data_IF_694724918134
#
_entry.id   IF_694724918134
#
_cell.length_a   1.000
_cell.length_b   1.000
_cell.length_c   1.000
_cell.angle_alpha   90.00
_cell.angle_beta   90.00
_cell.angle_gamma   90.00
#
_symmetry.space_group_name_H-M   'P 1'
#
loop_
_entity.id
_entity.type
_entity.pdbx_description
1 polymer ?
#
# COMPACT_ATOMS: atom_id res chain seq x y z
N UNK A 1 -9.39 -15.47 31.38
CA UNK A 1 -8.75 -14.74 32.29
C UNK A 1 -7.36 -15.59 32.11
N UNK A 2 -6.73 -14.69 31.05
CA UNK A 2 -5.17 -15.33 30.98
C UNK A 2 -4.33 -14.53 29.77
N UNK A 3 -4.42 -13.01 29.92
CA UNK A 3 -3.89 -12.42 28.66
C UNK A 3 -2.39 -13.08 29.14
N UNK A 4 -1.76 -13.08 28.16
CA UNK A 4 -0.58 -12.87 27.68
C UNK A 4 0.02 -12.33 26.06
N UNK A 5 -0.44 -10.81 26.12
CA UNK A 5 0.23 -9.81 24.93
C UNK A 5 1.85 -10.15 24.71
N UNK A 6 1.84 -11.08 23.91
CA UNK A 6 3.50 -10.52 23.19
C UNK A 6 3.52 -9.26 22.86
N UNK A 7 3.15 -8.02 23.62
CA UNK A 7 3.23 -6.95 23.07
C UNK A 7 4.38 -6.40 22.35
N UNK A 8 5.03 -6.39 21.33
CA UNK A 8 6.23 -5.43 20.24
C UNK A 8 5.53 -4.27 20.69
N UNK A 9 5.80 -4.11 21.68
CA UNK A 9 5.33 -2.45 21.97
C UNK A 9 6.72 -1.55 21.22
N UNK A 10 6.41 -1.16 19.60
CA UNK A 10 7.16 -0.14 18.98
C UNK A 10 6.75 1.03 19.95
N UNK A 11 8.08 1.05 20.46
CA UNK A 11 8.19 2.30 20.95
C UNK A 11 8.75 3.13 20.33
N UNK A 12 8.36 3.97 19.67
CA UNK A 12 9.10 5.42 19.02
C UNK A 12 9.78 6.14 20.17
N UNK A 13 11.16 6.47 20.01
CA UNK A 13 11.77 7.58 20.97
C UNK A 13 11.80 8.65 19.63
N UNK A 14 11.04 9.39 19.95
CA UNK A 14 11.91 10.78 18.61
C UNK A 14 12.54 11.38 20.14
N UNK A 15 14.08 11.46 19.63
CA UNK A 15 14.64 12.21 20.89
C UNK A 15 15.39 13.62 20.00
N UNK A 16 15.08 14.72 20.75
CA UNK A 16 15.81 15.98 20.29
C UNK A 16 16.81 16.03 21.13
N UNK A 17 17.86 16.63 20.20
CA UNK A 17 19.34 17.49 20.51
C UNK A 17 20.12 18.09 19.41
N UNK A 18 20.18 19.18 19.94
CA UNK A 18 20.60 20.28 19.14
C UNK A 18 21.99 20.55 19.47
N UNK A 19 22.24 20.36 18.39
CA UNK A 19 23.86 21.01 17.85
C UNK A 19 24.84 20.00 16.59
N UNK A 20 24.99 21.13 15.71
CA UNK A 20 26.06 21.30 14.81
C UNK A 20 25.80 20.46 13.57
N UNK A 21 26.23 20.93 12.40
CA UNK A 21 25.86 20.30 11.09
C UNK A 21 27.30 18.90 10.59
N UNK A 22 26.38 17.86 10.53
CA UNK A 22 26.96 16.40 10.54
C UNK A 22 25.45 15.74 10.22
N UNK A 23 25.87 14.46 10.18
CA UNK A 23 24.69 13.70 9.57
C UNK A 23 23.63 13.54 11.19
N UNK A 24 23.51 14.11 12.43
CA UNK A 24 22.83 14.73 13.38
C UNK A 24 21.38 15.28 13.47
N UNK A 25 21.74 16.46 12.03
CA UNK A 25 20.74 17.26 12.02
C UNK A 25 19.69 16.92 11.01
N UNK A 26 20.12 16.11 10.49
CA UNK A 26 18.99 15.02 9.37
C UNK A 26 17.45 14.83 10.71
N UNK A 27 15.76 15.24 10.04
CA UNK A 27 15.50 14.55 10.66
C UNK A 27 15.05 12.75 10.57
N UNK A 28 15.14 12.26 12.01
CA UNK A 28 15.36 10.61 12.11
C UNK A 28 14.05 10.17 11.88
N UNK A 29 14.57 9.32 10.82
CA UNK A 29 12.55 8.94 10.60
C UNK A 29 12.89 6.98 10.43
N UNK A 30 12.90 6.81 11.97
CA UNK A 30 12.35 5.40 11.88
C UNK A 30 11.50 4.12 11.00
N UNK A 31 12.24 4.38 9.39
CA UNK A 31 11.52 3.23 8.46
C UNK A 31 12.89 1.72 8.95
N UNK A 32 11.63 0.86 9.47
CA UNK A 32 12.04 -0.11 9.30
C UNK A 32 11.87 -0.66 7.63
N UNK A 33 12.76 -0.58 6.78
CA UNK A 33 13.39 -1.45 5.43
C UNK A 33 12.60 -3.15 6.00
N UNK A 34 11.79 -3.28 6.38
CA UNK A 34 11.12 -4.96 6.36
C UNK A 34 11.67 -5.51 5.13
N UNK A 35 12.07 -6.45 4.99
CA UNK A 35 12.19 -7.25 3.77
C UNK A 35 10.12 -7.53 2.96
N UNK A 36 9.46 -6.34 3.22
CA UNK A 36 8.42 -7.03 3.01
C UNK A 36 7.73 -5.82 1.83
N UNK A 37 7.12 -6.66 1.05
CA UNK A 37 6.67 -6.18 -0.35
C UNK A 37 5.85 -4.72 -0.16
N UNK A 38 5.07 -4.90 1.07
CA UNK A 38 4.22 -3.49 1.48
C UNK A 38 4.50 -3.18 2.91
N UNK A 39 4.37 -1.74 3.07
CA UNK A 39 4.45 -1.17 4.15
C UNK A 39 2.96 -0.63 4.49
N UNK A 40 2.48 -0.72 4.59
CA UNK A 40 0.75 -0.96 5.02
C UNK A 40 0.59 -1.47 6.51
N UNK A 41 -0.13 -0.54 7.22
CA UNK A 41 -0.35 -0.92 8.41
C UNK A 41 -1.74 -0.04 9.08
N UNK A 42 -2.71 -0.96 9.87
CA UNK A 42 -4.30 0.03 10.03
C UNK A 42 -3.60 1.49 11.16
N UNK A 43 -2.62 1.47 11.78
CA UNK A 43 -1.69 2.60 12.58
C UNK A 43 -1.45 3.58 11.50
N UNK A 44 -0.80 3.31 9.79
CA UNK A 44 0.28 3.89 9.05
C UNK A 44 -0.10 5.52 9.58
N UNK A 45 -1.38 5.58 9.20
CA UNK A 45 -1.63 6.94 9.21
C UNK A 45 -1.09 8.18 10.46
N UNK A 46 -1.19 7.31 11.59
CA UNK A 46 -0.63 8.09 13.12
C UNK A 46 0.67 8.19 12.75
N UNK A 47 1.87 7.39 12.04
CA UNK A 47 2.98 7.27 11.68
C UNK A 47 3.73 7.94 11.10
N UNK A 48 2.79 8.17 9.71
CA UNK A 48 2.94 9.47 8.61
C UNK A 48 2.37 11.21 9.03
N UNK A 49 1.96 10.83 9.93
CA UNK A 49 1.58 12.19 10.69
C UNK A 49 2.38 12.88 11.26
N UNK A 50 3.32 12.21 12.16
CA UNK A 50 4.62 12.15 12.81
C UNK A 50 5.83 12.95 11.77
N UNK A 51 6.17 11.57 10.84
CA UNK A 51 7.05 11.92 9.77
C UNK A 51 7.04 12.96 9.15
N UNK A 52 5.91 13.42 8.59
CA UNK A 52 5.12 14.38 8.22
C UNK A 52 5.59 16.23 8.70
N UNK A 53 5.20 15.77 10.19
CA UNK A 53 5.05 16.74 10.75
C UNK A 53 6.65 17.38 11.14
N UNK A 54 8.01 16.05 11.22
CA UNK A 54 9.00 16.30 11.42
C UNK A 54 10.43 16.73 10.24
N UNK A 55 9.57 16.46 8.57
CA UNK A 55 9.93 16.73 7.53
C UNK A 55 9.15 18.39 7.61
N UNK A 56 8.16 18.98 7.98
CA UNK A 56 8.06 20.00 7.69
C UNK A 56 8.92 21.50 8.61
N UNK A 57 8.72 20.60 9.95
CA UNK A 57 9.65 21.33 10.85
C UNK A 57 11.38 21.66 10.72
N UNK A 58 11.79 20.13 9.86
CA UNK A 58 13.30 20.64 9.44
C UNK A 58 13.26 21.68 8.40
N UNK A 59 12.27 21.50 7.39
CA UNK A 59 12.09 22.35 6.22
C UNK A 59 12.39 23.77 6.84
N UNK A 60 11.36 24.19 7.70
CA UNK A 60 11.64 25.19 8.37
C UNK A 60 12.89 25.91 9.20
N UNK A 61 13.19 24.73 9.80
CA UNK A 61 14.81 25.08 10.60
C UNK A 61 15.97 25.07 9.12
N UNK A 62 15.73 24.81 8.38
CA UNK A 62 16.68 24.77 6.89
C UNK A 62 16.96 25.94 6.37
N UNK A 63 15.37 26.33 5.44
CA UNK A 63 15.06 27.90 5.00
C UNK A 63 15.48 29.12 5.59
N UNK A 64 16.02 29.47 6.49
CA UNK A 64 16.08 30.02 7.30
C UNK A 64 17.09 31.25 6.28
N UNK A 65 16.00 32.24 5.93
CA UNK A 65 16.33 33.87 5.30
C UNK A 65 16.65 34.03 4.13
N UNK A 66 16.64 32.92 3.63
CA UNK A 66 16.78 32.81 1.73
C UNK A 66 15.14 32.97 1.25
N UNK A 67 15.42 33.97 0.09
CA UNK A 67 14.42 34.39 -0.35
C UNK A 67 13.15 33.46 -0.48
N UNK A 68 12.15 33.76 -0.33
CA UNK A 68 10.70 33.04 -0.66
C UNK A 68 10.90 33.31 -2.06
N UNK A 69 11.33 32.16 -3.22
CA UNK A 69 11.31 32.25 -4.47
C UNK A 69 10.15 31.56 -4.56
N UNK A 70 9.11 32.69 -4.89
CA UNK A 70 7.41 32.03 -5.10
C UNK A 70 8.11 31.75 -6.73
N UNK A 71 8.59 30.18 -6.56
CA UNK A 71 9.02 29.39 -7.38
C UNK A 71 7.40 29.15 -7.68
N UNK A 72 6.36 29.74 -8.91
CA UNK A 72 5.44 28.95 -9.10
C UNK A 72 4.72 27.50 -9.49
N UNK A 73 4.02 27.16 -8.56
CA UNK A 73 3.86 25.63 -9.02
C UNK A 73 4.24 24.56 -9.96
N UNK A 74 5.24 24.43 -10.32
CA UNK A 74 5.47 23.82 -11.87
C UNK A 74 4.85 22.22 -11.60
N UNK A 75 4.06 22.17 -12.30
CA UNK A 75 3.09 21.05 -12.32
C UNK A 75 2.45 21.06 -13.86
N UNK A 76 2.75 19.86 -14.07
CA UNK A 76 2.39 20.08 -15.74
C UNK A 76 2.07 18.40 -16.17
N UNK A 77 1.01 18.46 -16.86
CA UNK A 77 0.33 17.48 -17.13
C UNK A 77 0.56 16.97 -18.89
N UNK A 78 1.22 15.54 -18.66
CA UNK A 78 1.88 14.67 -19.96
C UNK A 78 0.67 13.89 -20.32
N UNK A 79 0.05 14.23 -21.07
CA UNK A 79 -1.21 13.29 -21.21
C UNK A 79 -2.26 12.68 -20.34
N UNK A 80 -2.14 11.93 -19.19
CA UNK A 80 -2.98 11.63 -18.50
C UNK A 80 -2.15 11.46 -17.40
N UNK A 81 -0.96 12.01 -16.80
CA UNK A 81 0.11 11.74 -15.75
C UNK A 81 0.28 12.93 -15.27
N UNK A 82 0.32 13.52 -14.36
CA UNK A 82 0.75 14.77 -13.29
C UNK A 82 2.12 14.72 -13.18
N UNK A 83 2.60 15.57 -13.25
CA UNK A 83 4.18 15.25 -13.33
C UNK A 83 4.88 16.53 -12.67
N UNK A 84 5.23 16.34 -11.44
CA UNK A 84 5.74 17.46 -10.27
C UNK A 84 7.36 17.00 -10.01
N UNK A 85 7.50 18.42 -10.59
CA UNK A 85 9.04 18.97 -10.23
C UNK A 85 9.36 18.82 -8.92
N UNK A 86 10.24 18.36 -7.65
CA UNK A 86 10.86 18.12 -6.52
C UNK A 86 11.96 19.64 -6.98
N UNK A 87 11.44 20.72 -6.09
CA UNK A 87 12.66 21.69 -5.77
C UNK A 87 13.02 21.67 -4.27
N UNK A 88 13.49 20.39 -3.73
CA UNK A 88 13.96 20.08 -2.63
C UNK A 88 12.64 20.30 -1.52
N UNK A 89 11.66 20.05 -2.12
CA UNK A 89 10.30 20.06 -0.62
C UNK A 89 9.58 18.89 -1.42
N UNK A 90 9.65 17.81 -2.13
CA UNK A 90 8.31 16.99 -2.25
C UNK A 90 9.40 15.63 -2.18
N UNK A 91 11.01 15.43 -2.21
CA UNK A 91 11.76 14.67 -1.37
C UNK A 91 12.88 15.51 -1.00
N UNK A 92 12.85 14.73 0.54
CA UNK A 92 13.36 14.59 1.68
C UNK A 92 14.67 13.98 2.17
N UNK A 93 15.71 14.67 2.53
CA UNK A 93 17.10 13.88 3.23
C UNK A 93 16.52 13.70 4.64
N UNK A 94 16.71 12.47 5.28
CA UNK A 94 16.13 11.67 6.46
C UNK A 94 17.76 10.85 6.99
N UNK A 95 17.53 10.56 8.22
CA UNK A 95 18.19 9.61 8.90
C UNK A 95 17.43 8.31 9.30
N UNK A 96 17.87 6.99 8.49
CA UNK A 96 17.06 5.99 8.60
C UNK A 96 17.28 5.43 10.02
N UNK A 97 16.92 4.87 10.78
CA UNK A 97 17.15 4.57 12.42
C UNK A 97 16.25 3.39 12.18
N UNK A 98 16.89 1.78 12.94
CA UNK A 98 16.23 0.91 12.85
C UNK A 98 17.39 -0.39 13.28
N UNK A 99 17.62 -1.62 12.88
CA UNK A 99 18.26 -2.47 13.30
C UNK A 99 19.42 -2.69 12.35
N UNK A 100 19.87 -1.63 11.95
CA UNK A 100 21.08 -1.67 11.39
C UNK A 100 21.61 0.04 12.07
N UNK A 101 22.95 0.37 11.71
CA UNK A 101 23.68 1.65 11.36
C UNK A 101 23.04 2.27 10.87
N UNK A 102 22.57 3.51 12.09
CA UNK A 102 22.19 4.98 10.84
C UNK A 102 22.47 5.38 9.86
N UNK A 103 21.88 5.05 8.72
CA UNK A 103 21.87 5.78 7.27
C UNK A 103 21.27 6.89 6.64
N UNK A 104 21.80 8.05 5.90
CA UNK A 104 21.13 9.11 5.51
C UNK A 104 20.47 8.36 4.43
N UNK A 105 19.24 8.76 3.93
CA UNK A 105 19.05 8.58 2.63
C UNK A 105 17.59 9.53 2.19
N UNK A 106 16.89 9.26 1.21
CA UNK A 106 15.97 10.50 0.86
C UNK A 106 14.52 9.37 0.86
N UNK A 107 13.69 10.08 1.45
CA UNK A 107 12.11 10.06 1.06
C UNK A 107 10.73 10.49 0.51
N UNK A 108 10.28 10.79 0.14
CA UNK A 108 8.95 10.86 -0.43
C UNK A 108 8.29 12.31 0.67
N UNK A 109 7.86 12.89 0.82
CA UNK A 109 6.90 14.09 1.51
C UNK A 109 5.55 14.02 0.84
N UNK A 110 4.82 12.22 1.41
CA UNK A 110 3.35 12.18 0.58
C UNK A 110 2.34 13.20 0.51
N UNK A 111 2.65 13.86 1.88
CA UNK A 111 1.06 14.88 2.35
C UNK A 111 1.75 15.97 1.61
N UNK A 112 3.20 16.86 1.43
CA UNK A 112 3.57 17.92 0.11
C UNK A 112 3.00 17.49 -1.17
N UNK A 113 3.07 16.11 -1.99
CA UNK A 113 2.85 15.76 -2.83
C UNK A 113 1.29 15.46 -3.22
N UNK A 114 0.86 15.18 -2.41
CA UNK A 114 -0.53 14.93 -2.44
C UNK A 114 -1.07 16.63 -2.73
N UNK A 115 -0.89 17.55 -1.57
CA UNK A 115 -1.10 18.90 -1.86
C UNK A 115 -1.12 19.64 -2.36
N UNK A 116 0.54 19.54 -3.20
CA UNK A 116 0.73 20.10 -4.68
C UNK A 116 -0.21 19.42 -5.82
N UNK A 117 -0.46 18.37 -6.05
CA UNK A 117 -1.40 17.58 -6.66
C UNK A 117 -2.53 18.73 -6.68
N UNK A 118 -3.30 18.09 -6.11
CA UNK A 118 -4.74 19.29 -5.34
C UNK A 118 -4.38 20.96 -5.77
N UNK A 119 -3.28 21.28 -6.05
CA UNK A 119 -3.04 22.59 -6.13
C UNK A 119 -3.37 23.18 -7.57
N UNK A 120 -3.26 22.74 -8.29
CA UNK A 120 -3.55 22.72 -9.95
C UNK A 120 -4.84 21.37 -9.89
N UNK A 121 -5.45 20.20 -9.24
CA UNK A 121 -6.14 19.54 -9.79
C UNK A 121 -7.43 19.88 -8.48
N UNK A 122 -8.89 19.18 -9.63
CA UNK A 122 -10.07 19.16 -8.43
C UNK A 122 -9.75 18.07 -7.64
N UNK A 123 -10.77 17.76 -6.21
CA UNK A 123 -10.79 16.93 -5.45
C UNK A 123 -11.74 15.88 -6.02
N UNK A 124 -11.75 15.28 -6.79
CA UNK A 124 -12.53 14.49 -7.88
C UNK A 124 -12.11 12.65 -8.00
N UNK A 125 -10.91 12.46 -7.07
CA UNK A 125 -9.99 11.31 -7.01
C UNK A 125 -10.44 10.74 -6.10
N UNK A 126 -10.84 9.36 -6.14
CA UNK A 126 -10.88 8.28 -4.93
C UNK A 126 -9.85 8.21 -4.58
N UNK A 127 -8.21 7.82 -5.30
CA UNK A 127 -7.10 7.71 -4.94
C UNK A 127 -6.10 8.25 -5.85
N UNK A 128 -4.95 8.03 -5.28
CA UNK A 128 -3.83 9.26 -5.75
C UNK A 128 -2.43 8.02 -6.09
N UNK A 129 -2.13 7.70 -7.17
CA UNK A 129 -0.87 7.30 -6.87
C UNK A 129 0.42 8.11 -7.57
N UNK A 130 1.27 7.34 -6.77
CA UNK A 130 2.46 8.14 -6.38
C UNK A 130 4.29 7.28 -6.98
N UNK A 131 4.53 7.99 -7.98
CA UNK A 131 5.45 7.14 -8.34
C UNK A 131 6.56 8.36 -8.13
N UNK A 132 8.25 7.76 -7.96
CA UNK A 132 9.46 8.54 -8.28
C UNK A 132 9.74 8.37 -9.46
N UNK A 133 10.81 9.64 -10.13
CA UNK A 133 11.25 9.09 -11.32
C UNK A 133 12.31 8.55 -11.50
N UNK A 134 12.86 8.26 -12.01
CA UNK A 134 14.80 7.00 -12.29
C UNK A 134 15.58 8.12 -12.18
N UNK A 135 15.27 9.41 -12.40
CA UNK A 135 16.58 10.13 -12.80
C UNK A 135 16.76 10.84 -11.75
N UNK A 136 16.55 10.78 -9.96
CA UNK A 136 17.24 11.01 -9.10
C UNK A 136 18.67 10.61 -8.74
N UNK A 137 19.40 11.58 -8.33
CA UNK A 137 21.06 10.92 -8.22
C UNK A 137 21.40 10.39 -7.13
N UNK A 138 20.04 10.04 -6.56
CA UNK A 138 20.31 8.90 -4.81
C UNK A 138 18.80 8.13 -5.41
N UNK A 139 19.24 6.93 -4.54
CA UNK A 139 17.72 6.46 -4.40
C UNK A 139 16.82 7.19 -3.44
N UNK A 140 15.28 7.47 -3.90
CA UNK A 140 14.72 8.09 -2.86
C UNK A 140 13.42 6.70 -2.77
N UNK A 141 13.66 6.50 -1.41
CA UNK A 141 12.67 5.31 -0.76
C UNK A 141 11.27 5.78 -0.28
N UNK A 142 10.32 4.69 -0.74
CA UNK A 142 8.82 5.02 0.27
C UNK A 142 9.11 5.35 1.85
N UNK A 143 8.19 5.92 2.57
CA UNK A 143 8.10 6.51 3.89
C UNK A 143 7.81 4.66 4.54
N UNK A 144 7.29 4.02 4.14
CA UNK A 144 7.33 2.79 4.19
C UNK A 144 7.05 2.16 3.67
N UNK A 145 8.07 0.39 3.34
CA UNK A 145 8.11 -0.60 3.11
C UNK A 145 8.60 -0.59 1.92
N UNK A 146 8.54 -1.48 0.82
CA UNK A 146 8.68 -1.22 -0.70
C UNK A 146 7.51 -0.57 -1.61
N UNK A 147 6.64 -0.43 -1.27
CA UNK A 147 5.14 0.25 -1.83
C UNK A 147 4.47 0.87 -0.28
N UNK A 148 3.36 1.36 -0.66
CA UNK A 148 2.33 1.37 1.00
C UNK A 148 1.12 2.23 0.37
N UNK A 149 -0.15 1.97 1.17
CA UNK A 149 -1.26 2.59 1.26
C UNK A 149 -1.38 3.17 2.05
N UNK A 150 -1.82 4.66 2.05
CA UNK A 150 -2.08 5.26 3.51
C UNK A 150 -3.90 5.69 2.71
N UNK A 151 -4.90 5.65 3.98
CA UNK A 151 -6.21 5.48 3.91
C UNK A 151 -6.14 7.57 4.49
N UNK A 152 -7.06 7.68 3.83
CA UNK A 152 -7.11 9.11 4.70
C UNK A 152 -8.75 9.65 4.94
N UNK A 153 -9.19 8.90 4.37
CA UNK A 153 -10.66 8.90 5.32
C UNK A 153 -11.20 7.08 5.47
N UNK A 154 -11.99 7.10 5.86
CA UNK A 154 -12.80 5.86 5.55
C UNK A 154 -14.57 6.46 6.17
N UNK A 155 -15.38 6.14 4.93
CA UNK A 155 -16.82 6.29 4.88
C UNK A 155 -17.19 5.12 4.86
N UNK A 156 -17.12 3.79 4.98
CA UNK A 156 -17.36 2.43 4.53
C UNK A 156 -17.64 1.55 6.23
N UNK A 157 -18.77 1.16 6.75
CA UNK A 157 -18.65 0.31 7.79
C UNK A 157 -18.79 -1.04 6.97
N UNK A 158 -18.19 -2.04 8.22
CA UNK A 158 -18.08 -3.79 8.29
C UNK A 158 -17.07 -3.93 7.56
N UNK A 159 -15.94 -3.13 7.04
CA UNK A 159 -14.40 -3.68 6.57
C UNK A 159 -13.38 -3.57 7.56
N UNK A 160 -13.53 -3.79 8.72
CA UNK A 160 -12.64 -3.75 9.88
C UNK A 160 -12.38 -2.28 10.32
N UNK A 161 -12.25 -1.06 9.71
CA UNK A 161 -11.37 0.08 9.81
C UNK A 161 -12.93 0.82 10.44
N UNK A 162 -12.33 1.92 11.22
CA UNK A 162 -13.33 2.60 11.64
C UNK A 162 -13.58 3.57 10.80
N UNK A 163 -14.61 4.61 10.71
CA UNK A 163 -15.02 6.02 10.41
C UNK A 163 -14.40 7.44 10.41
N UNK A 164 -13.31 7.78 9.44
CA UNK A 164 -12.73 8.93 10.18
C UNK A 164 -12.35 9.42 8.45
N UNK A 165 -12.03 10.80 9.00
CA UNK A 165 -11.58 11.72 7.82
C UNK A 165 -10.75 12.90 8.24
N UNK A 166 -9.57 12.51 7.25
CA UNK A 166 -7.88 13.36 7.46
C UNK A 166 -8.06 14.14 6.09
N UNK A 167 -8.84 14.55 5.32
CA UNK A 167 -8.56 14.88 4.31
C UNK A 167 -7.94 16.12 4.19
N UNK A 168 -8.33 17.21 5.77
CA UNK A 168 -7.98 18.62 6.22
C UNK A 168 -6.31 18.54 6.11
N UNK A 169 -5.86 17.37 6.26
CA UNK A 169 -3.92 17.07 6.82
C UNK A 169 -3.49 17.31 5.29
N UNK A 170 -4.29 17.30 3.89
CA UNK A 170 -3.77 17.46 2.58
C UNK A 170 -4.78 19.10 2.40
N UNK A 171 -4.83 19.70 3.28
CA UNK A 171 -5.10 20.87 2.84
C UNK A 171 -6.84 20.77 2.02
N UNK A 172 -7.50 19.84 1.64
CA UNK A 172 -9.15 19.72 1.33
C UNK A 172 -9.75 20.23 1.99
N UNK A 173 -10.57 20.41 1.11
CA UNK A 173 -12.20 21.04 2.05
C UNK A 173 -12.97 20.05 1.37
N UNK A 174 -12.61 19.67 0.73
CA UNK A 174 -13.62 18.46 -0.18
C UNK A 174 -13.58 16.83 1.11
N UNK A 175 -14.18 15.67 0.16
CA UNK A 175 -13.80 14.37 1.02
C UNK A 175 -13.22 13.68 0.08
N UNK A 176 -13.82 13.80 -1.31
CA UNK A 176 -13.17 12.80 -2.15
C UNK A 176 -12.20 11.51 -1.98
N UNK A 177 -11.19 12.35 -1.82
CA UNK A 177 -9.82 11.19 -1.68
C UNK A 177 -9.75 10.54 -0.79
N UNK A 178 -10.20 8.97 -0.84
CA UNK A 178 -10.11 8.22 -0.04
C UNK A 178 -8.52 7.57 0.30
N UNK A 179 -7.54 7.44 -0.11
CA UNK A 179 -6.33 7.14 0.24
C UNK A 179 -5.01 7.38 -0.96
N UNK A 180 -3.96 7.40 -0.29
CA UNK A 180 -2.83 7.69 -1.58
C UNK A 180 -2.09 6.37 -1.23
N UNK A 181 -1.64 5.68 -2.72
CA UNK A 181 -0.48 4.54 -2.77
C UNK A 181 0.51 5.37 -2.91
N UNK A 182 1.54 4.96 -2.39
CA UNK A 182 3.44 5.32 -2.99
C UNK A 182 4.04 4.00 -3.35
N UNK A 183 4.45 4.09 -4.92
CA UNK A 183 4.47 2.94 -6.06
C UNK A 183 6.49 3.04 -5.59
N UNK A 184 6.88 3.37 -5.05
CA UNK A 184 8.72 4.18 -4.88
C UNK A 184 9.20 4.51 -6.15
N UNK A 185 10.42 4.60 -6.13
CA UNK A 185 11.41 4.85 -7.64
C UNK A 185 10.87 3.89 -8.57
N UNK A 186 10.59 4.73 -9.84
CA UNK A 186 10.33 3.20 -10.91
C UNK A 186 11.26 2.75 -11.39
N UNK A 187 12.57 2.95 -11.01
CA UNK A 187 14.28 2.04 -11.44
C UNK A 187 13.78 0.67 -10.45
N UNK A 188 13.02 0.72 -9.49
CA UNK A 188 12.49 -0.59 -8.99
C UNK A 188 11.59 -1.59 -9.83
N UNK A 189 11.12 -1.23 -10.72
CA UNK A 189 10.17 -1.44 -11.66
C UNK A 189 10.89 -1.92 -13.17
N UNK A 190 10.33 -2.96 -13.74
CA UNK A 190 10.73 -3.02 -15.38
C UNK A 190 9.49 -3.32 -16.17
N UNK A 191 8.99 -2.30 -16.15
CA UNK A 191 7.40 -2.59 -16.24
C UNK A 191 6.40 -3.41 -15.52
N UNK A 192 5.58 -2.79 -15.53
CA UNK A 192 4.17 -3.04 -15.00
C UNK A 192 3.62 -4.75 -14.65
N UNK A 193 4.24 -5.72 -15.43
CA UNK A 193 3.71 -7.41 -15.90
C UNK A 193 5.11 -7.84 -15.51
N UNK A 194 6.62 -7.53 -15.29
CA UNK A 194 7.20 -8.10 -14.93
C UNK A 194 7.66 -8.07 -13.38
N UNK A 195 8.16 -9.20 -13.39
CA UNK A 195 8.44 -9.39 -11.70
C UNK A 195 9.37 -8.22 -10.91
N UNK A 196 9.12 -7.84 -9.92
CA UNK A 196 9.87 -7.45 -9.11
C UNK A 196 11.33 -8.09 -8.60
N UNK A 197 12.25 -7.01 -8.15
CA UNK A 197 13.08 -7.91 -6.97
C UNK A 197 12.86 -7.99 -5.60
N UNK A 198 11.81 -7.32 -5.11
CA UNK A 198 11.45 -6.68 -4.05
C UNK A 198 10.52 -8.43 -3.85
N UNK A 199 10.68 -9.05 -2.99
CA UNK A 199 9.66 -10.14 -2.16
C UNK A 199 10.00 -11.70 -3.29
N UNK A 200 9.56 -12.43 -2.80
CA UNK A 200 9.15 -13.75 -3.73
C UNK A 200 9.33 -13.22 -4.98
N UNK A 201 9.75 -14.34 -5.81
CA UNK A 201 10.68 -13.96 -7.60
C UNK A 201 9.24 -13.76 -8.06
N UNK A 202 8.23 -14.22 -8.37
CA UNK A 202 6.86 -14.13 -9.15
C UNK A 202 5.76 -13.15 -8.75
N UNK A 203 6.10 -12.18 -8.18
CA UNK A 203 4.65 -10.63 -8.24
C UNK A 203 5.34 -9.82 -9.34
N UNK A 204 4.91 -9.08 -9.23
CA UNK A 204 5.05 -8.10 -10.64
C UNK A 204 4.19 -6.70 -10.20
N UNK A 205 4.81 -5.64 -10.42
CA UNK A 205 4.36 -4.17 -10.55
C UNK A 205 2.67 -3.77 -10.29
N UNK A 206 2.59 -4.14 -11.18
CA UNK A 206 0.76 -4.26 -11.20
C UNK A 206 -0.10 -5.14 -10.10
N UNK A 207 0.12 -6.36 -10.02
CA UNK A 207 -0.11 -7.02 -8.16
C UNK A 207 0.00 -6.40 -7.59
N UNK A 208 1.65 -5.97 -7.11
CA UNK A 208 1.86 -4.72 -6.07
C UNK A 208 1.05 -3.86 -6.19
N UNK A 209 0.38 -3.05 -6.89
CA UNK A 209 -0.82 -1.77 -7.65
C UNK A 209 -1.71 -2.46 -6.88
N UNK A 210 -2.11 -3.48 -7.45
CA UNK A 210 -3.62 -3.97 -7.02
C UNK A 210 -3.21 -4.18 -5.34
N UNK A 211 -2.32 -4.69 -5.18
CA UNK A 211 -2.33 -5.29 -3.31
C UNK A 211 -2.35 -3.85 -2.72
N UNK A 212 -1.61 -2.86 -3.01
CA UNK A 212 -2.21 -1.24 -2.32
C UNK A 212 -3.09 -0.69 -2.70
N UNK A 213 -3.53 -0.34 -4.12
CA UNK A 213 -5.25 -0.03 -4.08
C UNK A 213 -6.22 -0.66 -3.31
N UNK A 214 -6.17 -2.02 -3.30
CA UNK A 214 -7.36 -2.74 -2.52
C UNK A 214 -6.76 -2.68 -0.78
N UNK A 215 -5.44 -2.22 0.20
CA UNK A 215 -5.87 -1.31 1.39
C UNK A 215 -6.60 -0.32 1.71
N UNK A 216 -7.14 -0.04 0.83
CA UNK A 216 -8.44 1.10 0.58
C UNK A 216 -9.75 0.41 1.71
N UNK A 217 -9.46 -0.59 1.18
CA UNK A 217 -10.86 -1.42 2.34
C UNK A 217 -10.12 -2.56 2.98
N UNK A 218 -9.40 -3.15 2.22
CA UNK A 218 -8.90 -5.31 2.50
C UNK A 218 -8.52 -5.34 3.37
N UNK A 219 -9.05 -6.57 4.33
CA UNK A 219 -7.50 -7.36 5.31
C UNK A 219 -7.44 -6.85 6.54
N UNK A 220 -8.69 -5.96 6.69
CA UNK A 220 -8.71 -5.62 7.97
C UNK A 220 -10.05 -6.32 8.86
N UNK A 221 -10.78 -7.24 8.59
CA UNK A 221 -11.81 -7.52 9.13
C UNK A 221 -11.41 -9.09 10.05
N UNK A 222 -11.98 -8.92 10.71
CA UNK A 222 -11.88 -10.31 11.96
C UNK A 222 -12.79 -11.51 11.64
N UNK A 223 -12.57 -12.86 12.12
CA UNK A 223 -14.13 -13.49 12.67
C UNK A 223 -13.47 -14.20 13.78
N UNK A 224 -14.36 -15.00 14.53
CA UNK A 224 -14.67 -15.60 15.82
C UNK A 224 -14.24 -17.23 15.72
N UNK A 225 -13.72 -17.41 14.43
CA UNK A 225 -13.72 -19.06 14.14
C UNK A 225 -12.32 -19.29 13.52
N UNK A 226 -11.19 -18.42 13.88
CA UNK A 226 -10.04 -17.85 12.67
C UNK A 226 -9.23 -17.15 13.17
N UNK A 227 -7.98 -17.04 12.88
CA UNK A 227 -7.11 -15.66 13.03
C UNK A 227 -7.23 -15.82 11.20
N UNK A 228 -8.00 -14.74 10.37
CA UNK A 228 -7.97 -14.64 9.19
C UNK A 228 -6.85 -13.65 8.52
N UNK A 229 -6.11 -12.82 9.80
CA UNK A 229 -4.94 -11.61 9.39
C UNK A 229 -3.54 -12.13 9.51
N UNK A 230 -2.67 -11.90 8.70
CA UNK A 230 -1.17 -12.03 8.51
C UNK A 230 -0.36 -11.30 8.83
N UNK A 231 0.38 -10.55 8.19
CA UNK A 231 1.58 -10.30 8.36
C UNK A 231 1.22 -8.48 8.60
N UNK A 232 1.41 -7.54 9.16
CA UNK A 232 0.89 -6.08 10.14
C UNK A 232 -0.65 -6.12 10.61
N UNK A 233 -1.62 -7.47 10.31
CA UNK A 233 -2.99 -7.17 10.64
C UNK A 233 -3.47 -6.35 9.82
N UNK A 234 -3.14 -6.49 8.46
CA UNK A 234 -3.45 -6.07 7.29
C UNK A 234 -3.36 -6.58 6.15
N UNK A 235 -3.15 -8.11 5.97
CA UNK A 235 -2.88 -9.08 4.93
C UNK A 235 -3.52 -10.26 5.33
N UNK A 236 -4.20 -11.10 4.38
CA UNK A 236 -4.58 -12.36 4.74
C UNK A 236 -3.70 -13.44 5.56
N UNK A 237 -4.15 -13.97 5.99
CA UNK A 237 -3.37 -14.87 7.13
C UNK A 237 -2.69 -16.04 6.08
N UNK A 238 -1.33 -16.56 5.91
CA UNK A 238 -0.87 -17.47 5.12
C UNK A 238 -1.17 -18.73 5.01
N UNK A 239 -1.98 -19.04 6.11
CA UNK A 239 -3.27 -20.24 6.31
C UNK A 239 -4.55 -19.98 6.15
N UNK A 240 -5.23 -18.84 5.29
CA UNK A 240 -6.75 -18.45 4.49
C UNK A 240 -6.09 -19.20 3.24
N UNK A 241 -7.48 -19.88 3.02
CA UNK A 241 -7.62 -20.02 1.37
C UNK A 241 -8.09 -18.42 0.69
N UNK A 242 -7.42 -18.05 0.00
CA UNK A 242 -7.79 -16.40 -0.35
C UNK A 242 -7.94 -17.05 -1.95
N UNK A 243 -8.17 -18.11 -2.41
CA UNK A 243 -8.55 -18.47 -3.75
C UNK A 243 -9.78 -18.80 -3.98
N UNK A 244 -10.22 -18.43 -5.19
CA UNK A 244 -12.06 -19.29 -5.20
C UNK A 244 -11.77 -20.77 -6.29
N UNK A 245 -10.75 -20.57 -6.79
CA UNK A 245 -10.51 -22.05 -7.43
C UNK A 245 -9.20 -22.68 -7.49
N UNK A 246 -8.49 -23.15 -6.26
CA UNK A 246 -7.20 -22.94 -5.85
C UNK A 246 -6.92 -24.08 -7.13
N UNK A 247 -7.53 -25.02 -7.80
CA UNK A 247 -7.22 -25.95 -8.73
C UNK A 247 -7.05 -25.63 -10.47
N UNK A 248 -7.71 -24.65 -10.75
CA UNK A 248 -8.26 -24.26 -11.84
C UNK A 248 -8.30 -22.56 -12.28
N UNK A 249 -8.72 -22.10 -11.19
CA UNK A 249 -8.87 -20.86 -11.17
C UNK A 249 -7.91 -19.09 -11.51
N UNK A 250 -7.94 -18.40 -11.19
CA UNK A 250 -6.59 -17.56 -11.31
C UNK A 250 -5.86 -17.53 -9.47
N UNK A 251 -4.98 -17.26 -9.76
CA UNK A 251 -4.45 -17.08 -8.10
C UNK A 251 -4.79 -16.61 -7.18
N UNK A 252 -4.38 -16.74 -6.17
CA UNK A 252 -4.37 -16.17 -4.60
C UNK A 252 -4.60 -14.46 -4.72
N UNK A 253 -5.44 -14.19 -4.02
CA UNK A 253 -5.57 -12.60 -3.18
C UNK A 253 -4.30 -11.71 -3.73
N UNK A 254 -3.97 -10.99 -3.87
CA UNK A 254 -2.77 -9.56 -3.97
C UNK A 254 -3.02 -9.26 -2.72
N UNK A 255 -3.63 -9.26 -1.62
CA UNK A 255 -4.04 -9.09 -0.22
C UNK A 255 -2.80 -10.39 0.55
N UNK A 256 -1.98 -10.98 0.16
CA UNK A 256 -1.84 -12.46 0.30
C UNK A 256 -2.71 -13.32 0.78
N UNK A 257 -2.22 -14.20 1.77
CA UNK A 257 -2.88 -16.12 2.09
C UNK A 257 -2.22 -16.56 0.83
N UNK A 258 -3.13 -17.66 0.59
CA UNK A 258 -2.61 -18.49 -0.49
C UNK A 258 -3.89 -19.44 -1.61
N UNK A 259 -3.58 -20.16 -2.24
CA UNK A 259 -4.52 -21.32 -2.60
C UNK A 259 -4.47 -21.98 -2.23
N UNK A 260 -5.07 -23.02 -1.64
CA UNK A 260 -4.91 -24.18 -0.28
C UNK A 260 -6.18 -25.32 -0.88
N UNK A 261 -5.23 -26.69 -1.51
CA UNK A 261 -5.81 -27.88 -1.56
C UNK A 261 -5.31 -28.87 -0.53
N UNK A 262 -6.97 -29.41 0.02
CA UNK A 262 -6.69 -30.25 1.13
C UNK A 262 -6.43 -31.87 0.13
N UNK A 263 -4.93 -32.29 0.85
CA UNK A 263 -4.80 -33.33 0.13
C UNK A 263 -5.79 -34.99 0.87
N UNK A 264 -6.91 -34.57 1.73
CA UNK A 264 -7.34 -35.81 2.11
C UNK A 264 -6.81 -36.74 3.08
N UNK A 265 -5.59 -36.42 3.46
CA UNK A 265 -4.88 -37.33 4.35
C UNK A 265 -4.38 -36.36 5.62
N UNK A 266 -5.04 -35.02 5.80
CA UNK A 266 -4.76 -34.39 7.10
C UNK A 266 -3.61 -33.25 6.56
N UNK A 267 -2.91 -33.65 5.66
CA UNK A 267 -2.02 -32.08 4.83
C UNK A 267 -2.68 -31.62 4.07
N UNK A 268 -2.08 -30.10 3.87
CA UNK A 268 -2.86 -29.21 2.62
C UNK A 268 -1.51 -28.49 2.29
N UNK A 269 -1.73 -28.43 0.97
CA UNK A 269 -0.25 -27.74 0.16
C UNK A 269 -1.21 -26.64 -0.56
N UNK A 270 0.04 -25.51 -0.73
CA UNK A 270 -0.22 -24.43 -0.99
C UNK A 270 -0.05 -24.52 -2.34
N UNK A 271 -0.96 -23.56 -3.47
CA UNK A 271 -1.02 -23.77 -4.74
C UNK A 271 -0.53 -22.04 -5.44
N UNK A 272 -0.59 -21.64 -6.49
CA UNK A 272 -0.50 -20.60 -6.84
C UNK A 272 -0.51 -19.23 -6.19
N UNK A 273 -0.08 -18.43 -5.78
CA UNK A 273 -0.17 -17.36 -4.84
C UNK A 273 -0.22 -15.77 -5.68
N UNK A 274 -0.86 -14.68 -5.60
CA UNK A 274 -0.84 -13.74 -5.44
C UNK A 274 -0.56 -13.28 -7.33
N UNK A 275 -2.18 -13.00 -7.74
CA UNK A 275 -2.29 -13.01 -9.20
C UNK A 275 -3.96 -12.58 -9.32
N UNK A 276 -4.25 -12.16 -8.17
CA UNK A 276 -6.07 -11.80 -8.44
C UNK A 276 -6.82 -11.22 -6.87
N UNK A 277 -7.80 -10.91 -7.21
CA UNK A 277 -9.25 -10.68 -6.00
C UNK A 277 -9.80 -11.68 -6.21
N UNK A 278 -10.19 -12.09 -4.64
CA UNK A 278 -10.84 -13.31 -4.71
C UNK A 278 -12.68 -12.87 -3.85
N UNK A 279 -13.38 -13.66 -3.86
CA UNK A 279 -14.72 -13.33 -3.47
C UNK A 279 -14.90 -12.48 -1.93
N UNK A 280 -14.04 -12.66 -0.97
CA UNK A 280 -14.13 -11.73 0.09
C UNK A 280 -13.34 -10.55 -0.48
N UNK A 281 -12.55 -9.99 -0.74
CA UNK A 281 -11.65 -8.79 -1.63
C UNK A 281 -12.82 -8.15 -2.11
N UNK A 282 -13.85 -9.07 -3.24
CA UNK A 282 -15.06 -8.21 -3.32
C UNK A 282 -15.76 -7.64 -3.07
N UNK A 283 -16.41 -8.73 -1.64
CA UNK A 283 -17.41 -8.10 -1.15
C UNK A 283 -16.56 -7.00 -0.09
N UNK A 284 -15.59 -6.61 0.37
CA UNK A 284 -15.14 -5.68 1.47
C UNK A 284 -15.20 -4.23 0.71
N UNK A 285 -14.64 -4.73 -0.47
CA UNK A 285 -14.67 -3.32 -1.77
C UNK A 285 -15.95 -2.88 -2.30
N UNK A 286 -17.15 -3.50 -2.13
CA UNK A 286 -18.18 -3.38 -2.06
C UNK A 286 -18.59 -3.84 -3.83
N UNK A 287 -18.29 -4.63 -4.22
CA UNK A 287 -18.24 -5.38 -6.09
C UNK A 287 -19.24 -6.39 -5.86
N UNK A 288 -19.07 -6.84 -5.07
CA UNK A 288 -19.81 -8.54 -4.64
C UNK A 288 -20.82 -8.06 -3.48
N UNK A 289 -22.03 -8.72 -3.37
CA UNK A 289 -22.76 -8.83 -2.32
C UNK A 289 -22.66 -10.13 -1.51
N UNK A 290 -22.97 -10.24 -0.26
CA UNK A 290 -22.52 -11.95 0.84
C UNK A 290 -23.07 -12.98 0.14
N UNK A 291 -24.18 -12.95 -0.51
CA UNK A 291 -24.73 -14.07 -0.85
C UNK A 291 -24.04 -15.00 -2.66
N UNK A 292 -22.98 -13.86 -2.88
CA UNK A 292 -21.77 -14.00 -4.12
C UNK A 292 -20.15 -14.67 -3.00
N UNK A 293 -20.38 -14.85 -1.73
CA UNK A 293 -19.05 -14.97 -1.51
C UNK A 293 -19.16 -16.49 -0.69
N UNK A 294 -18.29 -17.67 -1.33
CA UNK A 294 -18.49 -18.77 -0.55
C UNK A 294 -17.73 -19.28 0.49
N UNK A 295 -18.03 -20.08 1.36
CA UNK A 295 -17.21 -20.98 2.16
C UNK A 295 -15.48 -20.63 2.11
N UNK A 296 -14.70 -19.99 2.94
CA UNK A 296 -13.30 -20.37 2.88
C UNK A 296 -12.57 -21.25 3.61
N UNK A 297 -11.52 -22.08 3.03
CA UNK A 297 -10.80 -22.77 3.84
C UNK A 297 -10.24 -21.91 4.43
N UNK A 298 -9.55 -22.25 6.22
CA UNK A 298 -8.75 -21.95 6.75
C UNK A 298 -8.24 -23.41 7.34
N UNK A 299 -6.50 -23.41 7.51
CA UNK A 299 -5.97 -24.43 7.83
C UNK A 299 -5.49 -24.19 9.33
N UNK A 300 -6.12 -24.78 10.67
CA UNK A 300 -5.98 -24.51 11.48
C UNK A 300 -4.74 -25.59 12.25
N UNK A 301 -3.81 -25.06 13.19
CA UNK A 301 -2.88 -25.69 14.56
C UNK A 301 -1.96 -26.34 12.91
N UNK A 302 -1.83 -25.33 11.83
CA UNK A 302 -0.75 -25.80 10.99
C UNK A 302 0.89 -26.19 11.74
N UNK A 303 1.22 -27.28 11.02
CA UNK A 303 2.62 -27.57 11.26
C UNK A 303 3.56 -28.17 9.91
N UNK A 304 4.35 -27.23 9.69
CA UNK A 304 5.16 -27.75 8.04
C UNK A 304 6.33 -28.22 8.96
N UNK A 305 7.37 -28.92 7.91
CA UNK A 305 8.54 -29.86 8.45
C UNK A 305 9.76 -28.63 7.97
N UNK A 306 10.03 -28.71 9.39
CA UNK A 306 11.48 -28.07 10.07
C UNK A 306 11.26 -26.54 9.49
N UNK A 307 10.60 -25.62 10.19
CA UNK A 307 11.14 -24.15 9.53
C UNK A 307 10.21 -23.50 10.37
N UNK A 308 8.70 -24.05 10.60
CA UNK A 308 7.25 -23.19 10.97
C UNK A 308 6.75 -21.96 9.90
N UNK A 309 5.95 -22.46 9.47
CA UNK A 309 5.19 -21.35 8.66
C UNK A 309 4.48 -20.86 9.60
N UNK A 310 4.08 -19.77 9.98
CA UNK A 310 2.83 -18.84 10.68
C UNK A 310 2.20 -17.78 9.50
N UNK A 311 1.09 -17.07 10.54
CA UNK A 311 0.63 -16.32 9.73
C UNK A 311 0.74 -15.36 9.02
N UNK A 312 2.20 -15.05 9.64
CA UNK A 312 2.44 -13.37 8.72
C UNK A 312 3.65 -14.42 7.83
N UNK A 313 3.65 -15.36 7.26
CA UNK A 313 4.81 -15.58 6.10
C UNK A 313 3.93 -15.25 4.77
N UNK A 314 5.30 -14.33 4.32
CA UNK A 314 5.13 -14.16 2.23
C UNK A 314 3.79 -15.15 2.10
N UNK A 315 3.12 -15.29 0.90
CA UNK A 315 2.67 -16.26 0.22
C UNK A 315 3.53 -17.34 -0.28
N UNK A 316 3.20 -18.50 -0.47
CA UNK A 316 4.52 -19.03 -1.28
C UNK A 316 4.13 -20.55 -2.04
N UNK A 317 4.50 -20.69 -3.14
CA UNK A 317 3.56 -22.34 -3.83
C UNK A 317 4.26 -23.67 -3.33
N UNK A 318 3.98 -24.51 -3.16
CA UNK A 318 4.10 -25.70 -3.07
C UNK A 318 4.47 -26.55 -1.59
N UNK A 319 4.33 -25.54 -0.57
CA UNK A 319 4.25 -25.40 0.69
C UNK A 319 3.08 -26.61 1.31
N UNK A 320 3.80 -27.96 1.93
CA UNK A 320 2.70 -28.82 2.90
C UNK A 320 3.04 -28.57 3.90
N UNK A 321 1.54 -28.48 4.79
CA UNK A 321 1.68 -28.61 6.20
C UNK A 321 0.58 -29.61 6.25
N UNK A 322 0.20 -30.41 7.82
CA UNK A 322 -0.55 -30.91 8.30
C UNK A 322 -1.11 -30.02 9.77
N UNK A 323 -2.86 -30.38 9.16
CA UNK A 323 -3.54 -29.53 10.42
C UNK A 323 -4.70 -29.77 10.33
N UNK A 324 -5.85 -29.03 10.33
CA UNK A 324 -7.44 -29.14 10.34
C UNK A 324 -8.04 -28.01 9.55
N UNK A 325 -8.70 -28.75 8.99
CA UNK A 325 -9.62 -27.74 8.01
C UNK A 325 -10.43 -27.47 8.85
N UNK A 326 -11.18 -25.64 8.87
CA UNK A 326 -11.78 -24.78 9.08
C UNK A 326 -12.15 -24.02 8.03
N UNK A 327 -13.88 -24.18 7.95
CA UNK A 327 -14.66 -23.42 6.94
C UNK A 327 -14.88 -22.03 8.12
N UNK A 328 -14.55 -20.83 7.43
CA UNK A 328 -14.70 -19.80 7.46
C UNK A 328 -15.93 -19.33 6.08
N UNK A 329 -16.66 -18.50 7.06
CA UNK A 329 -17.97 -17.79 6.19
C UNK A 329 -18.07 -16.34 6.15
N UNK A 330 -19.41 -16.12 5.17
CA UNK A 330 -19.23 -14.31 4.86
C UNK A 330 -20.12 -13.93 6.59
N UNK A 331 -20.86 -14.69 6.81
CA UNK A 331 -21.36 -14.74 7.68
C UNK A 331 -20.76 -14.94 9.28
N UNK A 332 -19.74 -15.15 9.59
CA UNK A 332 -18.47 -15.63 10.61
C UNK A 332 -17.91 -13.90 9.96
N UNK A 333 -17.81 -13.16 9.38
CA UNK A 333 -17.16 -12.06 8.97
C UNK A 333 -18.05 -11.07 9.56
N UNK A 334 -19.13 -11.00 8.85
CA UNK A 334 -20.39 -10.36 9.38
C UNK A 334 -20.58 -10.30 10.78
N UNK A 335 -20.74 -11.50 11.64
CA UNK A 335 -20.78 -11.58 12.86
C UNK A 335 -19.71 -10.92 13.95
N UNK A 336 -18.70 -10.33 13.19
CA UNK A 336 -17.73 -10.17 13.90
C UNK A 336 -17.46 -8.20 13.49
N UNK A 337 -17.31 -7.98 12.42
CA UNK A 337 -17.37 -6.75 11.77
C UNK A 337 -18.60 -5.83 11.56
N UNK A 338 -19.63 -6.69 11.49
CA UNK A 338 -21.20 -5.81 10.76
C UNK A 338 -21.37 -6.23 9.67
N UNK A 339 -22.20 -5.58 9.00
CA UNK A 339 -22.43 -5.92 7.46
C UNK A 339 -21.92 -4.86 6.93
N UNK A 340 -21.04 -4.74 5.39
CA UNK A 340 -20.88 -3.95 4.57
C UNK A 340 -21.81 -2.38 4.59
N UNK A 341 -21.53 -0.93 4.86
CA UNK A 341 -22.54 -0.49 4.53
C UNK A 341 -21.38 0.64 3.67
N UNK A 342 -21.77 1.30 2.21
CA UNK A 342 -23.09 0.73 2.07
C UNK A 342 -22.81 -0.95 1.31
N UNK A 343 -23.86 -1.60 1.41
CA UNK A 343 -23.93 -3.02 0.44
C UNK A 343 -22.84 -2.90 -0.86
N UNK A 344 -23.29 -2.21 -1.81
CA UNK A 344 -22.72 -1.97 -2.90
C UNK A 344 -22.12 -0.51 -3.08
N UNK A 345 -21.27 -0.47 -3.65
CA UNK A 345 -20.44 0.91 -3.89
C UNK A 345 -20.47 1.44 -5.22
N UNK A 346 -19.90 2.53 -5.70
CA UNK A 346 -19.59 3.38 -7.41
C UNK A 346 -18.70 2.09 -7.85
N UNK A 347 -18.86 0.99 -8.60
CA UNK A 347 -17.87 0.15 -9.56
C UNK A 347 -16.91 0.96 -9.91
N UNK A 348 -17.08 2.29 -9.98
CA UNK A 348 -16.13 3.17 -10.86
C UNK A 348 -15.08 3.82 -10.00
N UNK A 349 -14.08 3.46 -9.65
CA UNK A 349 -13.11 4.07 -8.79
C UNK A 349 -12.01 5.19 -10.14
N UNK A 350 -12.01 6.15 -9.39
CA UNK A 350 -11.21 7.45 -10.26
C UNK A 350 -9.49 7.31 -9.54
N UNK A 351 -8.72 7.41 -10.46
CA UNK A 351 -6.95 7.09 -10.30
C UNK A 351 -6.27 7.99 -11.01
N UNK A 352 -5.39 9.17 -9.82
CA UNK A 352 -5.13 9.90 -10.56
C UNK A 352 -3.26 9.58 -10.79
N UNK A 353 -2.65 9.22 -11.76
CA UNK A 353 -1.03 8.86 -11.51
C UNK A 353 -0.22 10.26 -11.42
N UNK A 354 0.97 10.45 -10.38
CA UNK A 354 1.59 11.27 -9.59
C UNK A 354 2.90 10.70 -10.36
N UNK A 355 3.70 11.49 -10.97
CA UNK A 355 5.17 11.08 -11.72
C UNK A 355 6.70 12.44 -10.98
N UNK A 356 6.57 12.13 -9.84
CA UNK A 356 7.66 13.06 -9.47
C UNK A 356 9.17 12.83 -9.64
N UNK A 357 9.21 14.05 -10.40
CA UNK A 357 10.94 14.40 -10.90
C UNK A 357 11.69 14.78 -9.86
N UNK A 358 12.99 15.01 -10.38
CA UNK A 358 14.11 15.83 -9.84
C UNK A 358 14.09 17.07 -10.36
N UNK A 359 14.29 18.24 -10.07
CA UNK A 359 14.68 19.73 -11.00
C UNK A 359 15.57 19.74 -11.59
N UNK A 360 15.16 20.30 -12.69
CA UNK A 360 16.34 20.13 -13.94
C UNK A 360 16.92 21.08 -13.88
N UNK A 361 16.90 22.33 -13.46
CA UNK A 361 17.56 23.56 -13.55
C UNK A 361 16.70 24.49 -14.22
N UNK A 362 15.80 24.03 -15.04
CA UNK A 362 14.87 25.05 -16.21
C UNK A 362 14.12 25.99 -15.08
N UNK A 363 14.12 26.93 -15.11
CA UNK A 363 12.78 28.17 -14.39
C UNK A 363 11.45 27.99 -14.76
N UNK A 364 11.18 27.52 -15.77
CA UNK A 364 9.86 27.30 -16.16
C UNK A 364 9.41 26.49 -17.37
N UNK A 365 10.25 25.14 -17.10
CA UNK A 365 9.43 23.85 -18.00
C UNK A 365 9.87 22.65 -16.68
N UNK A 366 8.93 21.77 -16.46
CA UNK A 366 8.85 20.76 -16.33
C UNK A 366 9.35 19.58 -17.22
N UNK A 367 10.35 18.99 -17.41
CA UNK A 367 10.41 17.71 -17.69
C UNK A 367 10.34 16.56 -17.33
N UNK A 368 10.14 15.29 -17.96
CA UNK A 368 10.33 13.88 -17.44
C UNK A 368 11.03 12.88 -18.29
N UNK A 369 11.81 11.92 -18.18
CA UNK A 369 12.14 11.14 -19.20
C UNK A 369 11.61 10.11 -19.68
N UNK A 370 11.59 10.15 -21.14
CA UNK A 370 10.36 9.93 -22.05
C UNK A 370 10.56 8.09 -21.46
N UNK A 371 11.32 7.72 -20.70
CA UNK A 371 11.08 6.26 -20.12
C UNK A 371 10.54 6.29 -19.19
N UNK A 372 10.22 7.27 -18.09
CA UNK A 372 9.32 7.35 -16.62
C UNK A 372 8.20 7.37 -17.11
N UNK A 373 8.13 8.46 -18.37
CA UNK A 373 6.31 8.90 -18.48
C UNK A 373 5.96 7.27 -19.45
N UNK A 374 6.10 6.53 -20.03
CA UNK A 374 5.80 5.52 -20.66
C UNK A 374 5.77 4.45 -19.68
N UNK A 375 6.63 4.32 -19.01
CA UNK A 375 6.20 3.16 -17.94
C UNK A 375 5.36 3.62 -16.75
N UNK A 376 5.25 4.78 -16.26
CA UNK A 376 4.17 5.18 -15.71
C UNK A 376 3.01 4.82 -16.42
N UNK A 377 2.91 5.31 -17.71
CA UNK A 377 1.60 5.04 -18.63
C UNK A 377 1.00 3.84 -19.01
N UNK A 378 2.55 2.24 -18.81
CA UNK A 378 1.99 1.52 -18.95
C UNK A 378 1.36 0.81 -17.65
N UNK A 379 1.70 1.51 -16.46
CA UNK A 379 1.10 0.74 -14.91
C UNK A 379 -0.58 1.51 -15.11
N UNK A 380 -0.48 2.29 -15.60
CA UNK A 380 -1.84 3.27 -15.52
C UNK A 380 -2.66 2.49 -16.64
N UNK A 381 -2.06 1.67 -17.92
CA UNK A 381 -3.10 1.20 -18.77
C UNK A 381 -3.28 -0.10 -18.11
N UNK A 382 -2.12 -0.71 -18.16
CA UNK A 382 -2.28 -2.31 -17.57
C UNK A 382 -3.40 -2.28 -16.24
N UNK A 383 -3.09 -1.37 -15.12
CA UNK A 383 -3.93 -1.16 -13.75
C UNK A 383 -5.42 -1.41 -14.03
N UNK A 384 -5.51 -0.50 -15.41
CA UNK A 384 -7.19 -0.51 -15.62
C UNK A 384 -8.01 -1.56 -16.03
N UNK A 385 -7.09 -2.83 -16.67
CA UNK A 385 -7.28 -3.66 -17.65
C UNK A 385 -7.16 -5.15 -16.21
N UNK A 386 -6.03 -5.07 -15.41
CA UNK A 386 -5.98 -6.12 -14.38
C UNK A 386 -7.12 -5.81 -13.51
N UNK A 387 -7.64 -4.63 -13.09
CA UNK A 387 -8.30 -3.88 -11.63
C UNK A 387 -9.56 -4.93 -12.41
N UNK A 388 -10.14 -4.49 -13.68
CA UNK A 388 -11.35 -5.21 -14.23
C UNK A 388 -11.53 -6.41 -14.37
N UNK A 389 -10.25 -7.01 -15.22
CA UNK A 389 -10.24 -8.88 -14.98
C UNK A 389 -10.59 -9.44 -14.03
N UNK A 390 -9.14 -8.90 -12.73
CA UNK A 390 -9.26 -9.31 -11.67
C UNK A 390 -10.44 -9.27 -10.57
N UNK A 391 -11.67 -8.42 -10.92
CA UNK A 391 -12.71 -8.40 -9.89
C UNK A 391 -13.73 -9.05 -11.19
N UNK A 392 -13.89 -9.60 -11.37
CA UNK A 392 -14.50 -10.64 -12.51
C UNK A 392 -15.09 -9.57 -13.52
N UNK A 393 -14.81 -8.70 -14.01
CA UNK A 393 -15.42 -7.44 -14.25
C UNK A 393 -17.12 -6.27 -13.67
N UNK A 394 -16.77 -6.79 -12.16
CA UNK A 394 -17.65 -6.01 -11.59
C UNK A 394 -17.36 -4.52 -11.07
N UNK A 395 -16.08 -4.54 -10.88
CA UNK A 395 -15.41 -3.77 -10.73
C UNK A 395 -14.51 -2.78 -11.83
N UNK A 396 -14.13 -1.68 -11.76
CA UNK A 396 -13.60 -0.36 -13.04
C UNK A 396 -12.55 0.77 -12.09
N UNK A 397 -11.63 1.38 -12.75
CA UNK A 397 -11.09 1.69 -12.39
C UNK A 397 -11.00 3.16 -13.98
N UNK A 398 -11.04 4.47 -13.40
CA UNK A 398 -10.70 5.10 -14.72
C UNK A 398 -9.43 6.01 -14.22
N UNK A 399 -8.67 6.53 -15.08
CA UNK A 399 -6.73 7.17 -14.88
C UNK A 399 -7.01 8.23 -15.53
N UNK A 400 -8.06 8.75 -16.40
CA UNK A 400 -7.60 10.16 -16.79
C UNK A 400 -8.18 11.48 -15.93
N UNK A 401 -6.67 12.05 -16.54
CA UNK A 401 -6.50 13.62 -15.60
C UNK A 401 -7.69 14.62 -15.92
#
# INVERSE_FOLDING_TARGET
>A
MRYQAILLSFIFFVAFGVASAGAQDLPEVAVERSEALCGTDPNLGHILKEVHRAIGEHRLQTTGSAEIVVSGTLNVDIGDIAVLEDRGDLVTSVLFVGRGKPRPGYVTDTTEIVQRFYSTHSDSYDTVIIFVGSTFSAQVEPESGFAFSQGVRNDVLGIGLPIYNDTALFGLSTAQLKNFVNMNDLGEYTGPTSNVSAGSSNITGVEILGQEVEHRWGAFVNTSVADILGRGDAHWSFFLNSDDDPTTGPGASVMEGNGWVDNGDGSFTTTRPFDSFFELDEYIMGLRGAAGVGPMLFVKQAKGKKGGVGESNLPAEGVTVTGTARTVTIGDVIAANGARIPEFDNPVSNLAFILVVPDDGSASTVTAPDTDLTETNQFRTEFEAFYSTQTDGLGSVTTNL
#
